data_IF_503766648429
#
_entry.id   IF_503766648429
#
_cell.length_a   1.000
_cell.length_b   1.000
_cell.length_c   1.000
_cell.angle_alpha   90.00
_cell.angle_beta   90.00
_cell.angle_gamma   90.00
#
_symmetry.space_group_name_H-M   'P 1'
#
loop_
_entity.id
_entity.type
_entity.pdbx_description
1 polymer ?
#
# COMPACT_ATOMS: atom_id res chain seq x y z
N UNK A 1 19.54 11.77 -29.80
CA UNK A 1 20.50 11.51 -28.64
C UNK A 1 19.73 12.43 -27.32
N UNK A 2 19.31 11.75 -26.37
CA UNK A 2 18.77 12.91 -25.43
C UNK A 2 19.76 13.41 -24.92
N UNK A 3 18.81 14.95 -24.81
CA UNK A 3 19.82 16.24 -24.55
C UNK A 3 20.85 15.93 -22.77
N UNK A 4 22.06 16.41 -22.89
CA UNK A 4 22.38 15.68 -21.27
C UNK A 4 21.80 16.09 -20.13
N UNK A 5 20.86 16.91 -20.08
CA UNK A 5 19.38 17.30 -19.04
C UNK A 5 18.22 17.07 -19.56
N UNK A 6 18.11 16.14 -19.64
CA UNK A 6 16.48 15.90 -20.26
C UNK A 6 15.55 15.39 -18.92
N UNK A 7 14.92 16.70 -18.74
CA UNK A 7 13.85 16.51 -17.70
C UNK A 7 12.37 16.47 -18.14
N UNK A 8 11.93 14.81 -17.92
CA UNK A 8 10.55 14.92 -18.01
C UNK A 8 9.16 15.42 -17.84
N UNK A 9 8.63 16.32 -19.00
CA UNK A 9 7.65 17.06 -18.58
C UNK A 9 5.72 16.55 -18.81
N UNK A 10 6.28 15.13 -19.43
CA UNK A 10 4.66 14.32 -19.84
C UNK A 10 5.25 12.84 -19.22
N UNK A 11 4.44 13.03 -18.17
CA UNK A 11 4.46 11.20 -17.34
C UNK A 11 3.48 11.11 -17.33
N UNK A 12 3.54 9.44 -17.60
CA UNK A 12 2.32 8.36 -17.82
C UNK A 12 2.39 7.43 -16.60
N UNK A 13 1.64 7.32 -15.00
CA UNK A 13 1.74 6.88 -14.07
C UNK A 13 0.94 5.30 -14.09
N UNK A 14 1.96 4.24 -14.13
CA UNK A 14 0.99 3.08 -14.22
C UNK A 14 0.51 2.48 -13.16
N UNK A 15 0.52 2.85 -11.74
CA UNK A 15 0.87 2.84 -10.82
C UNK A 15 0.40 3.53 -9.41
N UNK A 16 -0.32 3.39 -8.38
CA UNK A 16 -1.02 4.32 -7.79
C UNK A 16 0.29 5.02 -6.64
N UNK A 17 1.44 4.05 -6.19
CA UNK A 17 2.57 4.67 -5.44
C UNK A 17 3.46 5.87 -6.56
N UNK A 18 3.19 5.61 -7.44
CA UNK A 18 3.81 6.39 -8.74
C UNK A 18 3.09 7.67 -8.32
N UNK A 19 2.01 7.59 -8.94
CA UNK A 19 0.94 8.79 -8.48
C UNK A 19 1.25 9.73 -7.56
N UNK A 20 1.50 8.96 -6.16
CA UNK A 20 1.37 9.67 -4.74
C UNK A 20 2.59 10.00 -4.76
N UNK A 21 3.70 9.27 -5.33
CA UNK A 21 4.84 10.30 -5.14
C UNK A 21 5.32 11.28 -5.67
N UNK A 22 4.67 11.67 -7.31
CA UNK A 22 4.12 12.67 -7.96
C UNK A 22 3.44 13.98 -7.66
N UNK A 23 2.61 13.64 -6.45
CA UNK A 23 1.89 14.46 -5.76
C UNK A 23 2.66 15.11 -5.19
N UNK A 24 3.21 14.27 -4.20
CA UNK A 24 4.01 14.62 -3.16
C UNK A 24 5.41 15.32 -3.53
N UNK A 25 5.67 15.12 -4.66
CA UNK A 25 7.26 15.94 -4.90
C UNK A 25 6.05 17.46 -5.88
N UNK A 26 5.22 17.83 -6.01
CA UNK A 26 4.52 18.64 -6.63
C UNK A 26 4.51 18.76 -8.01
N UNK A 27 4.08 17.78 -8.60
CA UNK A 27 4.44 17.60 -9.98
C UNK A 27 3.22 16.95 -10.79
N UNK A 28 1.80 16.99 -9.90
CA UNK A 28 0.82 16.50 -10.43
C UNK A 28 0.36 17.24 -12.31
N UNK A 29 0.78 18.20 -12.28
CA UNK A 29 1.23 19.32 -13.37
C UNK A 29 1.69 17.94 -14.81
N UNK A 30 2.87 17.61 -14.61
CA UNK A 30 3.31 16.77 -15.35
C UNK A 30 2.48 15.49 -15.72
N UNK A 31 1.65 15.07 -14.76
CA UNK A 31 0.85 13.58 -15.13
C UNK A 31 0.04 14.31 -15.99
N UNK A 32 0.22 13.09 -18.09
CA UNK A 32 -0.65 12.90 -18.51
C UNK A 32 -1.70 12.32 -18.82
N UNK A 33 -1.68 10.81 -18.06
CA UNK A 33 -2.54 9.72 -17.86
C UNK A 33 -1.88 8.38 -16.07
N UNK A 34 -2.84 8.22 -16.05
CA UNK A 34 -2.56 7.25 -14.83
C UNK A 34 -3.95 6.56 -14.95
N UNK A 35 -3.84 5.51 -13.96
CA UNK A 35 -4.55 4.46 -14.16
C UNK A 35 -5.67 4.62 -13.39
N UNK A 36 -7.20 3.88 -13.49
CA UNK A 36 -8.55 4.27 -12.31
C UNK A 36 -7.94 4.05 -10.64
N UNK A 37 -7.00 2.82 -10.69
CA UNK A 37 -6.76 2.95 -9.13
C UNK A 37 -5.62 4.23 -9.03
N UNK A 38 -5.16 5.23 -9.62
CA UNK A 38 -4.27 6.40 -9.67
C UNK A 38 -5.27 6.88 -8.94
N UNK A 39 -6.53 7.11 -9.33
CA UNK A 39 -7.84 8.27 -8.79
C UNK A 39 -8.22 7.83 -7.58
N UNK A 40 -8.79 6.24 -7.25
CA UNK A 40 -8.81 6.27 -6.10
C UNK A 40 -8.07 6.40 -5.01
N UNK A 41 -6.93 6.23 -5.30
CA UNK A 41 -5.62 6.98 -4.13
C UNK A 41 -5.43 8.28 -4.07
N UNK A 42 -5.49 9.08 -5.21
CA UNK A 42 -5.17 10.55 -5.70
C UNK A 42 -5.94 10.97 -6.23
N UNK A 43 -7.21 11.33 -5.69
CA UNK A 43 -8.50 12.23 -6.70
C UNK A 43 -8.08 13.23 -7.06
N UNK A 44 -6.99 13.92 -6.84
CA UNK A 44 -6.66 15.42 -7.50
C UNK A 44 -6.06 15.52 -8.68
N UNK A 45 -5.82 14.19 -9.24
CA UNK A 45 -5.73 13.72 -10.25
C UNK A 45 -6.81 14.38 -11.58
N UNK A 46 -7.83 14.05 -10.83
CA UNK A 46 -9.30 14.49 -11.77
C UNK A 46 -9.28 16.30 -12.33
N UNK A 47 -8.95 16.92 -11.45
CA UNK A 47 -8.53 17.99 -11.78
C UNK A 47 -7.04 18.53 -13.07
N UNK A 48 -6.00 18.00 -13.15
CA UNK A 48 -5.08 17.75 -14.07
C UNK A 48 -5.46 18.18 -15.71
N UNK A 49 -6.76 17.01 -15.43
CA UNK A 49 -7.16 16.87 -16.66
C UNK A 49 -6.55 15.53 -17.53
N UNK A 50 -5.58 14.88 -16.54
CA UNK A 50 -4.97 13.86 -17.10
C UNK A 50 -5.81 12.76 -17.59
N UNK A 51 -5.33 12.04 -18.71
CA UNK A 51 -5.74 10.45 -19.14
C UNK A 51 -5.77 9.81 -18.10
N UNK A 52 -7.32 9.15 -18.17
CA UNK A 52 -7.46 7.68 -17.33
C UNK A 52 -7.18 6.42 -18.51
N UNK A 53 -6.20 5.75 -17.92
CA UNK A 53 -6.17 4.35 -18.85
C UNK A 53 -6.26 3.48 -17.89
N UNK A 54 -6.47 2.04 -18.47
CA UNK A 54 -6.68 0.50 -18.40
C UNK A 54 -5.07 0.82 -17.12
N UNK A 55 -5.44 -0.51 -15.87
CA UNK A 55 -4.22 -0.91 -15.18
C UNK A 55 -3.26 -1.37 -15.61
N UNK A 56 -2.19 -1.18 -14.67
CA UNK A 56 -0.95 -1.82 -15.47
C UNK A 56 -0.65 -3.35 -16.03
N UNK A 57 -1.89 -4.04 -15.67
CA UNK A 57 -2.25 -5.50 -16.56
C UNK A 57 -2.95 -5.41 -17.91
N UNK A 58 -3.85 -4.28 -18.10
CA UNK A 58 -4.26 -4.22 -19.14
C UNK A 58 -4.06 -3.16 -20.12
N UNK A 59 -3.23 -2.07 -19.71
CA UNK A 59 -2.78 -1.07 -20.46
C UNK A 59 -2.65 -1.12 -21.44
N UNK A 60 -3.18 -0.94 -22.91
CA UNK A 60 -2.15 -0.81 -24.46
C UNK A 60 -1.29 0.05 -24.21
N UNK A 61 -0.51 -0.15 -25.33
CA UNK A 61 0.65 0.74 -25.95
C UNK A 61 0.08 2.08 -26.59
N UNK A 62 -0.84 1.81 -27.60
CA UNK A 62 -1.91 2.83 -28.28
C UNK A 62 -2.35 3.91 -27.22
N UNK A 63 -3.38 3.20 -26.03
CA UNK A 63 -3.80 4.02 -24.60
C UNK A 63 -2.61 4.98 -24.34
N UNK A 64 -1.58 4.47 -23.87
CA UNK A 64 -0.34 5.07 -23.32
C UNK A 64 0.52 6.37 -24.31
N UNK A 65 0.18 6.02 -25.58
CA UNK A 65 0.85 6.87 -26.73
C UNK A 65 0.08 7.89 -27.30
N UNK A 66 -1.63 7.51 -27.01
CA UNK A 66 -2.47 8.82 -27.34
C UNK A 66 -1.97 9.96 -26.46
N UNK A 67 -1.57 9.42 -24.87
CA UNK A 67 -1.28 10.81 -24.19
C UNK A 67 0.01 11.53 -24.53
N UNK A 68 0.87 11.29 -25.25
CA UNK A 68 2.30 11.68 -26.00
C UNK A 68 3.23 11.35 -24.63
N UNK A 69 3.15 10.47 -23.96
CA UNK A 69 4.62 10.54 -22.73
C UNK A 69 5.83 11.46 -23.42
N UNK A 70 6.91 11.31 -22.44
CA UNK A 70 7.85 11.81 -22.26
C UNK A 70 9.01 10.22 -21.44
N UNK A 71 7.78 10.05 -20.78
CA UNK A 71 8.03 9.52 -19.56
C UNK A 71 7.26 8.24 -19.41
N UNK A 72 7.24 6.73 -19.01
CA UNK A 72 6.16 6.28 -18.51
C UNK A 72 6.89 5.23 -17.39
N UNK A 73 6.80 5.86 -16.02
CA UNK A 73 6.57 4.60 -14.72
C UNK A 73 5.43 4.07 -14.22
N UNK A 74 6.22 2.71 -13.96
CA UNK A 74 5.15 1.34 -13.53
C UNK A 74 6.15 1.65 -12.26
N UNK A 75 5.36 0.23 -11.34
CA UNK A 75 5.77 -0.42 -10.21
C UNK A 75 5.18 -1.52 -10.40
N UNK A 76 6.01 -2.62 -9.61
CA UNK A 76 5.28 -4.03 -9.46
C UNK A 76 3.72 -4.33 -9.20
N UNK A 77 2.51 -5.08 -9.32
CA UNK A 77 2.90 -5.78 -10.39
C UNK A 77 2.58 -5.17 -11.44
N UNK A 78 3.61 -5.78 -12.65
CA UNK A 78 3.02 -5.98 -14.36
C UNK A 78 3.14 -6.78 -14.67
N UNK A 79 2.54 -6.73 -16.10
CA UNK A 79 2.41 -7.79 -16.64
C UNK A 79 3.59 -7.78 -18.04
N UNK A 80 4.70 -8.78 -17.80
CA UNK A 80 5.81 -8.87 -19.15
C UNK A 80 5.52 -8.17 -20.28
N UNK A 81 4.16 -8.91 -20.68
CA UNK A 81 3.46 -8.51 -22.46
C UNK A 81 3.44 -6.90 -22.53
N UNK A 82 2.85 -6.25 -21.30
CA UNK A 82 2.86 -4.54 -21.30
C UNK A 82 3.90 -4.11 -21.37
N UNK A 83 4.61 -4.55 -20.36
CA UNK A 83 5.82 -3.82 -20.77
C UNK A 83 6.72 -4.20 -21.68
N UNK A 84 7.12 -5.15 -22.32
CA UNK A 84 7.43 -5.57 -23.55
C UNK A 84 6.76 -4.50 -24.64
N UNK A 85 5.45 -4.29 -24.76
CA UNK A 85 5.26 -3.33 -26.21
C UNK A 85 5.21 -1.89 -25.63
N UNK A 86 4.83 -1.89 -24.58
CA UNK A 86 5.70 -0.64 -24.07
C UNK A 86 7.02 0.36 -24.41
N UNK A 87 7.74 -0.77 -24.32
CA UNK A 87 9.00 -0.21 -24.91
C UNK A 87 9.64 -0.51 -26.43
N UNK A 88 8.60 -1.23 -26.70
CA UNK A 88 8.30 -0.98 -28.57
C UNK A 88 8.35 0.26 -29.13
N UNK A 89 7.47 1.25 -28.33
CA UNK A 89 7.36 2.50 -28.40
C UNK A 89 8.75 3.38 -28.66
N UNK A 90 9.66 3.25 -28.11
CA UNK A 90 10.94 3.69 -27.87
C UNK A 90 10.79 4.94 -26.73
N UNK A 91 9.92 5.43 -25.77
CA UNK A 91 9.48 5.85 -25.16
C UNK A 91 10.01 5.53 -24.00
N UNK A 92 11.27 6.39 -22.95
CA UNK A 92 11.27 6.12 -21.49
C UNK A 92 11.00 5.56 -20.59
N UNK A 93 11.24 4.15 -20.16
CA UNK A 93 10.43 3.43 -19.38
C UNK A 93 11.04 3.79 -17.57
N UNK A 94 10.74 3.58 -16.51
CA UNK A 94 11.36 3.16 -15.40
C UNK A 94 10.24 2.28 -14.48
N UNK A 95 10.87 1.13 -14.65
CA UNK A 95 10.22 -0.05 -13.64
C UNK A 95 10.97 0.03 -12.20
N UNK A 96 9.94 0.06 -11.29
CA UNK A 96 10.25 0.08 -9.95
C UNK A 96 9.38 -1.30 -8.97
N UNK A 97 10.36 -1.70 -8.03
CA UNK A 97 10.52 -3.21 -8.10
C UNK A 97 10.69 -3.18 -6.14
N UNK A 98 9.98 -2.52 -5.30
CA UNK A 98 10.38 -2.14 -4.15
C UNK A 98 9.89 -3.43 -3.70
N UNK A 99 10.57 -3.92 -2.49
CA UNK A 99 10.79 -5.06 -1.35
C UNK A 99 10.25 -5.14 -0.13
N UNK A 100 11.17 -3.70 0.36
CA UNK A 100 10.87 -2.99 1.79
C UNK A 100 10.86 -1.72 1.78
N UNK A 101 10.86 -0.88 2.76
CA UNK A 101 10.85 0.48 3.29
C UNK A 101 11.88 1.52 2.25
N UNK A 102 12.82 0.53 2.68
CA UNK A 102 14.42 1.38 1.87
C UNK A 102 14.33 1.04 0.86
N UNK A 103 13.48 0.38 -0.14
CA UNK A 103 13.39 0.17 -1.14
C UNK A 103 12.12 1.25 -1.64
N UNK A 104 11.21 1.47 -0.97
CA UNK A 104 10.05 3.01 -1.34
C UNK A 104 10.75 4.21 -0.91
N UNK A 105 11.67 4.21 -0.01
CA UNK A 105 12.63 5.37 -0.48
C UNK A 105 13.46 5.45 -1.14
N UNK A 106 14.14 4.63 -1.93
CA UNK A 106 15.01 4.88 -2.88
C UNK A 106 14.29 5.42 -3.92
N UNK A 107 13.00 4.34 -4.50
CA UNK A 107 12.12 4.56 -5.23
C UNK A 107 11.48 6.47 -5.01
N UNK A 108 11.03 6.55 -4.65
CA UNK A 108 11.12 8.03 -4.56
C UNK A 108 11.99 8.96 -4.33
N UNK A 109 13.23 8.55 -3.92
CA UNK A 109 14.82 9.58 -4.27
C UNK A 109 14.93 9.34 -6.05
N UNK A 110 14.80 7.66 -6.68
CA UNK A 110 15.00 7.47 -7.97
C UNK A 110 13.60 8.79 -8.89
N UNK A 111 12.65 8.33 -8.85
CA UNK A 111 11.99 9.34 -9.07
C UNK A 111 11.79 11.16 -9.10
N UNK A 112 12.19 11.39 -7.58
CA UNK A 112 12.90 13.01 -7.77
C UNK A 112 14.00 13.34 -8.62
N UNK A 113 14.98 12.31 -8.83
CA UNK A 113 16.06 12.68 -9.22
C UNK A 113 16.01 12.82 -10.79
N UNK A 114 15.12 11.66 -11.46
CA UNK A 114 14.76 11.50 -12.76
C UNK A 114 14.02 12.81 -13.23
N UNK A 115 13.13 13.30 -12.45
CA UNK A 115 12.45 14.21 -12.51
C UNK A 115 12.87 16.21 -12.53
N UNK A 116 14.35 15.51 -11.93
CA UNK A 116 15.31 16.98 -11.87
C UNK A 116 15.30 17.75 -10.41
N UNK A 117 14.32 16.95 -9.30
CA UNK A 117 13.93 17.90 -8.13
C UNK A 117 15.25 17.23 -6.92
N UNK A 118 16.13 16.66 -7.21
CA UNK A 118 17.62 16.27 -6.30
C UNK A 118 18.79 16.84 -7.09
N UNK A 119 19.61 17.17 -6.47
CA UNK A 119 20.82 17.19 -7.08
C UNK A 119 21.21 18.88 -6.57
N UNK A 120 22.44 18.92 -6.91
CA UNK A 120 23.05 20.59 -6.14
C UNK A 120 22.64 21.79 -6.81
N UNK A 121 21.59 22.48 -5.66
CA UNK A 121 21.19 23.48 -6.09
C UNK A 121 19.91 23.41 -6.72
N UNK A 122 18.87 21.98 -6.45
CA UNK A 122 17.82 21.89 -7.11
C UNK A 122 16.96 22.06 -5.31
N UNK A 123 15.76 21.71 -5.29
CA UNK A 123 14.91 21.79 -4.49
C UNK A 123 14.57 20.85 -2.94
N UNK A 124 15.74 19.87 -3.65
CA UNK A 124 15.83 18.38 -2.22
C UNK A 124 14.02 17.73 -2.30
N UNK A 125 13.40 17.79 -3.06
CA UNK A 125 11.79 17.37 -2.73
C UNK A 125 11.77 16.20 -2.10
N UNK A 126 12.29 15.16 -2.68
CA UNK A 126 12.91 13.27 -2.87
C UNK A 126 13.20 13.70 -1.33
N UNK A 127 14.35 14.10 -0.91
CA UNK A 127 14.79 14.00 0.47
C UNK A 127 13.74 14.60 1.41
N UNK A 128 13.15 15.44 1.62
CA UNK A 128 12.17 16.07 2.24
C UNK A 128 10.59 15.37 2.06
N UNK A 129 10.63 14.10 1.68
CA UNK A 129 9.61 13.21 1.29
C UNK A 129 9.85 12.12 2.24
N UNK A 130 11.27 11.67 2.13
CA UNK A 130 11.46 10.35 2.68
C UNK A 130 12.11 10.70 3.95
N UNK A 131 12.98 11.82 4.53
CA UNK A 131 13.37 12.15 5.62
C UNK A 131 12.02 12.45 6.47
N UNK A 132 10.75 13.10 6.11
CA UNK A 132 9.38 12.85 6.94
C UNK A 132 9.01 11.36 6.96
N UNK A 133 9.08 10.54 6.38
CA UNK A 133 8.62 8.95 6.14
C UNK A 133 9.66 8.51 7.58
N UNK A 134 10.99 8.30 7.26
CA UNK A 134 11.86 8.17 8.30
C UNK A 134 11.44 8.79 9.69
N UNK A 135 11.28 10.04 9.82
CA UNK A 135 10.68 10.78 10.90
C UNK A 135 9.94 10.13 11.33
N UNK A 136 8.57 9.88 11.15
CA UNK A 136 7.32 9.25 11.03
C UNK A 136 7.81 7.31 11.83
N UNK A 137 8.05 6.50 11.05
CA UNK A 137 8.83 5.35 11.28
C UNK A 137 9.45 5.40 12.94
N UNK A 138 10.21 6.53 12.80
CA UNK A 138 11.18 6.94 14.03
C UNK A 138 10.59 6.85 15.36
N UNK A 139 9.49 7.95 14.85
CA UNK A 139 8.70 8.23 16.07
C UNK A 139 8.06 7.40 16.84
N UNK A 140 7.25 6.70 15.73
CA UNK A 140 6.16 5.44 16.44
C UNK A 140 7.29 4.21 17.32
N UNK A 141 8.68 4.11 16.45
CA UNK A 141 9.37 2.88 17.31
C UNK A 141 9.33 3.35 18.45
N UNK A 142 9.91 4.98 18.88
CA UNK A 142 10.10 5.67 20.03
C UNK A 142 8.77 5.21 21.07
N UNK A 143 7.70 5.51 20.43
CA UNK A 143 6.47 5.57 21.39
C UNK A 143 5.94 4.15 21.93
N UNK A 144 6.47 3.02 21.20
CA UNK A 144 6.70 1.73 21.39
C UNK A 144 7.21 0.80 21.91
N UNK A 145 8.28 1.55 21.99
CA UNK A 145 9.74 0.81 23.19
C UNK A 145 8.82 0.52 24.17
N UNK A 146 9.55 -0.85 24.34
CA UNK A 146 9.21 -1.67 25.66
C UNK A 146 7.68 -1.87 26.41
N UNK A 147 6.78 -1.53 25.13
CA UNK A 147 5.18 -2.27 25.14
C UNK A 147 5.53 -3.49 25.10
N UNK A 148 4.37 -4.59 25.39
CA UNK A 148 4.01 -6.04 24.86
C UNK A 148 4.07 -6.19 23.21
N UNK A 149 4.80 -6.87 22.40
CA UNK A 149 4.43 -6.87 21.33
C UNK A 149 3.71 -8.10 20.54
N UNK A 150 2.24 -7.88 20.70
CA UNK A 150 1.27 -8.78 20.09
C UNK A 150 1.57 -9.18 18.94
N UNK A 151 1.27 -10.79 18.82
CA UNK A 151 1.12 -11.43 17.41
C UNK A 151 0.41 -10.95 16.16
N UNK A 152 0.42 -10.37 15.44
CA UNK A 152 -0.38 -9.68 13.95
C UNK A 152 -0.57 -10.56 13.12
N UNK A 153 -1.14 -10.90 12.39
CA UNK A 153 -1.64 -11.40 11.19
C UNK A 153 -1.91 -10.13 9.95
N UNK A 154 -1.38 -10.39 9.36
CA UNK A 154 -1.99 -8.78 8.36
C UNK A 154 -1.79 -9.84 6.91
N UNK A 155 -2.77 -9.80 5.96
CA UNK A 155 -2.72 -10.03 4.76
C UNK A 155 -3.69 -9.05 3.56
N UNK A 156 -2.94 -9.45 2.57
CA UNK A 156 -3.49 -8.63 1.20
C UNK A 156 -4.30 -8.94 0.55
N UNK A 157 -4.36 -10.28 0.13
CA UNK A 157 -4.94 -11.10 -0.41
C UNK A 157 -5.82 -12.61 0.46
N UNK A 158 -6.93 -12.60 -0.05
CA UNK A 158 -7.83 -13.30 0.96
C UNK A 158 -8.38 -14.65 0.37
N UNK A 159 -7.70 -14.60 -1.61
CA UNK A 159 -7.78 -15.96 -1.67
C UNK A 159 -7.20 -16.28 -3.35
N UNK A 160 -5.99 -16.87 -2.84
CA UNK A 160 -5.10 -17.74 -1.27
C UNK A 160 -5.09 -16.64 -0.70
N UNK A 161 -4.63 -17.16 0.72
CA UNK A 161 -4.50 -16.41 1.30
C UNK A 161 -3.04 -16.16 1.76
N UNK A 162 -2.73 -14.47 1.15
CA UNK A 162 -1.31 -13.80 1.05
C UNK A 162 -1.02 -12.77 1.69
N UNK A 163 -0.27 -13.08 2.56
CA UNK A 163 0.46 -12.13 3.74
C UNK A 163 0.63 -10.85 3.14
N UNK A 164 0.80 -9.68 3.74
CA UNK A 164 0.90 -8.23 3.47
C UNK A 164 2.67 -8.82 3.29
N UNK A 165 2.97 -7.15 2.37
CA UNK A 165 4.78 -7.28 2.18
C UNK A 165 5.56 -6.81 2.86
N UNK A 166 7.08 -7.24 2.69
CA UNK A 166 8.12 -6.73 4.10
C UNK A 166 7.89 -5.45 4.28
N UNK A 167 7.57 -4.44 3.41
CA UNK A 167 7.35 -3.25 4.19
C UNK A 167 6.10 -2.92 4.80
N UNK A 168 4.96 -3.54 5.07
CA UNK A 168 4.15 -3.81 6.36
C UNK A 168 4.35 -4.56 7.29
N UNK A 169 5.51 -5.58 7.40
CA UNK A 169 6.30 -6.59 8.16
C UNK A 169 6.97 -5.43 8.99
N UNK A 170 7.71 -4.22 8.06
CA UNK A 170 8.29 -3.53 8.40
C UNK A 170 7.57 -2.13 9.57
N UNK A 171 6.15 -2.25 9.21
CA UNK A 171 5.53 -0.92 9.48
C UNK A 171 4.84 -1.82 11.05
N UNK A 172 3.94 -3.10 11.11
CA UNK A 172 3.92 -3.59 11.88
C UNK A 172 5.14 -3.51 13.26
N UNK A 173 6.70 -3.80 12.88
CA UNK A 173 7.45 -3.56 14.09
C UNK A 173 7.98 -2.49 14.26
N UNK A 174 7.34 -1.84 13.72
CA UNK A 174 7.52 -0.07 14.29
C UNK A 174 6.29 0.59 15.18
N UNK A 175 5.41 -0.64 14.58
CA UNK A 175 3.79 0.14 15.09
C UNK A 175 3.90 -1.12 17.06
N UNK A 176 5.17 -1.15 16.97
CA UNK A 176 5.16 -2.47 18.69
C UNK A 176 4.60 -3.52 18.64
N UNK A 177 4.38 -4.46 16.72
CA UNK A 177 3.65 -5.55 17.27
C UNK A 177 5.01 -6.82 16.41
N UNK A 178 4.85 -7.78 16.10
CA UNK A 178 5.47 -8.92 15.78
C UNK A 178 4.90 -9.71 14.28
N UNK A 179 5.13 -9.07 13.27
CA UNK A 179 4.61 -10.07 12.15
C UNK A 179 4.31 -11.62 11.87
N UNK A 180 3.25 -11.93 11.80
CA UNK A 180 3.17 -13.80 11.81
C UNK A 180 3.60 -14.15 10.41
N UNK A 181 4.30 -15.03 10.67
CA UNK A 181 5.02 -15.44 8.84
C UNK A 181 5.68 -15.08 8.64
N UNK A 182 6.10 -15.44 6.69
CA UNK A 182 6.95 -14.54 6.03
C UNK A 182 6.41 -13.83 4.87
N UNK A 183 6.82 -12.45 5.04
CA UNK A 183 5.77 -11.21 4.18
C UNK A 183 5.85 -11.86 2.62
N UNK A 184 4.69 -11.23 2.05
CA UNK A 184 4.15 -11.91 0.59
C UNK A 184 4.25 -13.47 0.53
N UNK A 185 4.35 -14.23 1.42
CA UNK A 185 3.98 -15.95 1.46
C UNK A 185 2.81 -16.03 1.67
N UNK A 186 2.40 -17.16 0.92
CA UNK A 186 0.68 -17.76 1.07
C UNK A 186 0.65 -18.30 2.72
N UNK A 187 0.00 -18.55 3.64
CA UNK A 187 -0.56 -19.18 4.48
C UNK A 187 -2.13 -20.00 3.95
N UNK A 188 -1.97 -21.07 5.02
CA UNK A 188 -3.58 -21.84 5.10
C UNK A 188 -4.13 -21.15 6.30
N UNK A 189 -5.57 -21.32 5.91
CA UNK A 189 -6.64 -21.13 7.10
C UNK A 189 -6.39 -21.73 8.46
N UNK A 190 -5.91 -22.84 8.46
CA UNK A 190 -4.97 -23.62 9.81
C UNK A 190 -3.99 -23.91 10.27
N UNK A 191 -2.84 -22.82 9.36
CA UNK A 191 -1.61 -22.51 10.02
C UNK A 191 -1.76 -21.23 10.93
N UNK A 192 -3.02 -20.11 10.46
CA UNK A 192 -3.13 -19.07 11.25
C UNK A 192 -4.24 -19.17 12.28
N UNK A 193 -4.63 -20.10 12.39
CA UNK A 193 -5.87 -20.47 13.27
C UNK A 193 -5.03 -21.20 14.36
N UNK A 194 -3.85 -22.27 14.21
CA UNK A 194 -3.04 -23.11 15.29
C UNK A 194 -2.24 -21.67 15.43
N UNK A 195 -1.42 -21.11 14.73
CA UNK A 195 -0.24 -19.63 15.53
C UNK A 195 -1.47 -18.61 16.41
N UNK A 196 -2.45 -18.56 16.46
CA UNK A 196 -3.55 -18.15 17.14
C UNK A 196 -2.94 -16.10 17.51
N UNK A 197 -2.96 -15.78 16.57
CA UNK A 197 -2.73 -14.17 16.75
C UNK A 197 -3.43 -13.53 17.49
N UNK A 198 -2.78 -12.45 17.82
CA UNK A 198 -3.67 -11.60 18.83
C UNK A 198 -4.06 -10.45 18.49
N UNK A 199 -3.99 -10.53 17.32
CA UNK A 199 -4.25 -9.05 16.34
C UNK A 199 -4.44 -9.73 14.35
N UNK A 200 -5.37 -9.57 14.12
CA UNK A 200 -5.96 -9.98 12.63
C UNK A 200 -5.96 -8.73 11.63
N UNK A 201 -5.24 -8.42 10.58
CA UNK A 201 -5.88 -7.24 9.96
C UNK A 201 -5.75 -7.49 8.17
N UNK A 202 -6.63 -7.19 7.70
CA UNK A 202 -7.22 -7.45 6.33
C UNK A 202 -6.89 -6.25 5.74
N UNK A 203 -6.12 -5.72 4.94
CA UNK A 203 -6.18 -4.94 3.63
C UNK A 203 -5.98 -5.28 2.34
N UNK A 204 -7.02 -6.04 1.35
CA UNK A 204 -7.51 -6.56 0.51
C UNK A 204 -7.37 -5.51 -0.29
N UNK A 205 -6.25 -5.82 -1.35
CA UNK A 205 -6.20 -4.90 -2.76
C UNK A 205 -7.35 -5.11 -3.79
N UNK A 206 -7.58 -3.23 -3.85
CA UNK A 206 -8.66 -2.86 -4.29
C UNK A 206 -10.10 -2.98 -3.24
N UNK A 207 -9.84 -3.63 -2.19
CA UNK A 207 -11.19 -3.73 -1.07
C UNK A 207 -11.50 -2.17 -0.67
N UNK A 208 -10.40 -1.43 -0.80
CA UNK A 208 -10.63 -0.20 0.64
C UNK A 208 -10.34 -0.44 1.90
N UNK A 209 -11.95 0.03 2.49
CA UNK A 209 -12.02 -0.24 3.83
C UNK A 209 -13.31 -1.58 4.13
N UNK A 210 -13.93 -2.07 3.06
CA UNK A 210 -14.73 -3.00 2.64
C UNK A 210 -15.10 -4.69 2.45
N UNK A 211 -13.33 -5.17 3.24
CA UNK A 211 -13.58 -6.49 3.60
C UNK A 211 -14.23 -7.11 4.37
N UNK A 212 -15.31 -8.04 4.64
CA UNK A 212 -16.77 -8.85 5.13
C UNK A 212 -15.94 -9.21 6.51
N UNK A 213 -15.46 -8.96 7.44
CA UNK A 213 -14.42 -9.34 8.19
C UNK A 213 -15.53 -10.37 9.11
N UNK A 214 -16.98 -10.15 8.75
CA UNK A 214 -17.74 -10.40 9.83
C UNK A 214 -18.05 -12.08 9.17
N UNK A 215 -17.87 -12.06 7.39
CA UNK A 215 -18.35 -13.33 6.83
C UNK A 215 -16.81 -14.62 7.11
N UNK A 216 -15.47 -13.46 6.70
CA UNK A 216 -14.51 -14.42 6.61
C UNK A 216 -14.20 -15.20 7.89
N UNK A 217 -14.28 -14.91 8.90
CA UNK A 217 -13.70 -15.05 10.27
C UNK A 217 -14.62 -16.22 10.91
N UNK A 218 -15.57 -16.49 10.52
CA UNK A 218 -16.33 -17.78 10.71
C UNK A 218 -16.22 -18.60 9.46
N UNK A 219 -16.36 -18.26 8.68
CA UNK A 219 -15.86 -19.10 7.32
C UNK A 219 -14.38 -19.82 7.52
N UNK A 220 -13.34 -19.54 7.80
CA UNK A 220 -11.95 -19.67 8.20
C UNK A 220 -11.62 -20.63 9.38
N UNK A 221 -13.23 -20.67 10.39
CA UNK A 221 -13.01 -21.15 11.72
C UNK A 221 -11.90 -20.59 12.69
N UNK A 222 -11.90 -18.86 12.09
CA UNK A 222 -11.32 -18.20 13.17
C UNK A 222 -11.50 -17.94 14.45
N UNK A 223 -12.81 -18.02 14.88
CA UNK A 223 -13.92 -17.82 15.83
C UNK A 223 -13.12 -17.79 16.95
N UNK A 224 -12.12 -18.82 17.18
CA UNK A 224 -11.61 -19.21 18.79
C UNK A 224 -9.87 -18.61 18.91
N UNK A 225 -9.87 -18.22 17.76
CA UNK A 225 -8.31 -17.11 17.99
C UNK A 225 -8.55 -16.18 18.72
N UNK A 226 -7.35 -16.04 19.36
CA UNK A 226 -7.20 -14.87 20.19
C UNK A 226 -7.73 -13.07 20.25
N UNK A 227 -7.58 -13.05 18.62
CA UNK A 227 -7.72 -11.86 17.57
C UNK A 227 -9.41 -11.86 18.24
N UNK A 228 -10.39 -12.82 17.18
CA UNK A 228 -11.36 -12.80 17.69
C UNK A 228 -12.41 -12.46 18.63
N UNK A 229 -11.91 -13.42 19.65
CA UNK A 229 -12.24 -13.31 21.63
C UNK A 229 -12.22 -11.92 21.68
N UNK A 230 -10.94 -11.35 21.67
CA UNK A 230 -10.91 -10.02 21.79
C UNK A 230 -11.41 -9.22 21.53
N UNK A 231 -11.89 -9.68 20.04
CA UNK A 231 -12.73 -8.01 18.93
C UNK A 231 -11.42 -7.30 18.57
N UNK A 232 -10.48 -7.82 18.31
CA UNK A 232 -8.86 -7.43 17.57
C UNK A 232 -8.79 -7.76 16.27
N UNK A 233 -10.01 -7.73 15.33
CA UNK A 233 -9.86 -8.05 14.29
C UNK A 233 -10.63 -7.11 13.08
N UNK A 234 -9.34 -6.44 12.39
CA UNK A 234 -9.84 -4.97 11.58
C UNK A 234 -9.55 -5.14 10.47
N UNK A 235 -9.87 -4.37 9.49
CA UNK A 235 -9.87 -3.68 8.36
C UNK A 235 -9.39 -3.00 7.80
N UNK A 236 -7.95 -2.62 7.35
CA UNK A 236 -7.52 -1.37 7.29
C UNK A 236 -7.74 -1.41 5.57
N UNK A 237 -7.65 0.19 5.68
CA UNK A 237 -8.30 0.79 3.98
C UNK A 237 -6.40 0.16 2.98
N UNK A 238 -6.93 -0.87 2.42
CA UNK A 238 -5.42 -1.23 1.64
C UNK A 238 -4.63 -0.12 0.94
N UNK A 239 -5.16 1.02 0.68
CA UNK A 239 -4.29 2.25 -0.17
C UNK A 239 -3.33 2.29 0.89
N UNK A 240 -3.50 2.34 2.13
CA UNK A 240 -2.48 2.72 3.32
C UNK A 240 -1.26 1.52 3.43
N UNK A 241 -1.41 0.05 3.12
CA UNK A 241 -0.39 -0.62 2.76
C UNK A 241 -0.33 -1.25 1.75
N UNK A 242 -0.80 -0.98 0.67
CA UNK A 242 -0.85 -1.75 -0.30
C UNK A 242 0.18 -0.82 -1.41
N UNK A 243 -0.04 0.57 -1.32
CA UNK A 243 0.40 1.84 -2.25
C UNK A 243 2.02 1.85 -1.19
N UNK A 244 3.18 1.54 -2.34
CA UNK A 244 4.31 1.57 -1.16
C UNK A 244 4.89 3.28 -2.00
N UNK A 245 4.37 4.03 -1.12
CA UNK A 245 4.72 5.57 -0.92
C UNK A 245 4.42 6.18 0.14
N UNK A 246 4.31 7.21 0.47
CA UNK A 246 4.12 8.02 1.69
C UNK A 246 2.59 7.79 2.24
N UNK A 247 1.80 7.13 1.81
CA UNK A 247 0.57 6.10 2.10
C UNK A 247 0.86 5.91 3.40
N UNK A 248 1.64 4.92 3.29
CA UNK A 248 2.32 3.77 4.32
C UNK A 248 2.73 4.92 5.74
N UNK A 249 2.75 5.95 5.83
CA UNK A 249 2.66 6.68 7.21
C UNK A 249 1.25 6.69 7.89
N UNK A 250 0.21 6.65 6.81
CA UNK A 250 -1.22 6.58 7.38
C UNK A 250 -1.86 4.83 7.72
N UNK A 251 -0.39 3.97 6.88
CA UNK A 251 -0.82 2.88 7.66
C UNK A 251 -0.13 2.12 8.85
N UNK A 252 1.42 2.85 9.01
CA UNK A 252 1.55 2.82 10.24
C UNK A 252 1.09 3.36 11.18
N UNK A 253 0.56 4.52 11.26
CA UNK A 253 -0.87 4.76 12.41
C UNK A 253 -1.64 4.11 12.78
N UNK A 254 -2.56 3.89 11.46
CA UNK A 254 -3.88 2.58 11.67
C UNK A 254 -3.15 1.19 12.24
N UNK A 255 -2.06 0.56 11.94
CA UNK A 255 -1.69 -0.49 12.36
C UNK A 255 -0.90 -0.52 13.96
N UNK A 256 -0.70 0.69 14.16
CA UNK A 256 -0.21 1.54 15.90
C UNK A 256 -1.66 1.27 16.74
N UNK A 257 -2.86 1.61 16.04
CA UNK A 257 -4.31 1.78 16.38
C UNK A 257 -4.74 1.04 16.54
N UNK A 258 -4.40 -0.43 15.68
CA UNK A 258 -5.06 -1.86 15.89
C UNK A 258 -4.29 -2.84 16.45
N UNK A 259 -2.65 -2.59 16.81
CA UNK A 259 -1.74 -3.05 17.36
C UNK A 259 -1.87 -2.63 18.99
N UNK A 260 -2.39 -1.30 19.23
CA UNK A 260 -2.23 -0.87 20.84
C UNK A 260 -3.08 -0.19 20.84
N UNK A 261 -4.41 -0.05 21.01
CA UNK A 261 -5.89 0.73 20.86
C UNK A 261 -5.54 1.55 22.43
N UNK A 262 -5.15 1.21 23.24
CA UNK A 262 -4.63 2.02 24.36
C UNK A 262 -4.20 3.16 24.93
N UNK A 263 -3.42 2.90 23.27
CA UNK A 263 -1.74 4.04 23.57
C UNK A 263 -2.36 4.96 22.14
N UNK A 264 -3.32 4.46 20.90
CA UNK A 264 -3.47 5.30 20.08
C UNK A 264 -4.79 5.46 19.56
N UNK A 265 -5.41 6.14 19.49
CA UNK A 265 -7.08 6.60 18.67
C UNK A 265 -6.71 5.74 17.69
N UNK A 266 -8.47 5.43 17.45
CA UNK A 266 -8.82 4.93 15.97
C UNK A 266 -8.58 6.13 14.79
N UNK A 267 -8.97 5.74 14.16
CA UNK A 267 -8.55 6.76 12.60
C UNK A 267 -9.39 6.51 11.41
N UNK A 268 -9.65 7.23 10.73
CA UNK A 268 -10.28 7.07 9.32
C UNK A 268 -9.41 6.02 8.57
N UNK A 269 -10.62 5.10 7.92
CA UNK A 269 -9.71 4.07 7.28
C UNK A 269 -8.86 2.87 8.13
N UNK A 270 -9.23 2.85 9.33
CA UNK A 270 -9.56 1.51 10.22
C UNK A 270 -10.69 1.47 10.37
N UNK A 271 -11.08 -0.09 10.21
CA UNK A 271 -12.74 -0.59 10.68
C UNK A 271 -12.24 -1.77 11.51
N UNK A 272 -12.78 -1.43 12.78
CA UNK A 272 -13.14 -2.72 13.56
C UNK A 272 -14.21 -3.82 13.52
N UNK A 273 -14.10 -5.09 13.13
CA UNK A 273 -15.09 -5.87 13.55
C UNK A 273 -16.25 -6.28 14.06
N UNK A 274 -17.22 -5.74 14.16
CA UNK A 274 -18.35 -5.48 14.91
C UNK A 274 -18.48 -6.92 15.85
N UNK A 275 -18.26 -6.95 17.05
CA UNK A 275 -18.96 -8.01 18.25
C UNK A 275 -19.91 -8.89 18.15
N UNK A 276 -20.72 -8.42 18.03
CA UNK A 276 -22.07 -8.37 17.99
C UNK A 276 -22.74 -9.88 16.80
N UNK A 277 -21.88 -10.52 15.41
CA UNK A 277 -22.17 -10.96 14.88
C UNK A 277 -21.86 -12.76 15.25
N UNK A 278 -21.21 -12.35 16.07
CA UNK A 278 -21.31 -14.05 16.86
C UNK A 278 -22.39 -15.00 17.75
N UNK A 279 -22.78 -13.78 18.44
CA UNK A 279 -23.93 -14.25 19.67
C UNK A 279 -25.13 -14.87 19.18
N UNK A 280 -25.42 -13.63 17.98
CA UNK A 280 -26.93 -14.14 17.16
C UNK A 280 -27.12 -15.05 16.50
N UNK A 281 -25.98 -15.60 15.55
CA UNK A 281 -25.85 -16.48 15.00
C UNK A 281 -25.92 -18.35 15.89
N UNK A 282 -25.09 -18.27 17.23
CA UNK A 282 -25.62 -19.54 17.84
C UNK A 282 -26.61 -19.55 18.65
N UNK A 283 -28.00 -18.77 18.56
CA UNK A 283 -28.96 -18.55 18.53
C UNK A 283 -30.03 -19.33 17.48
N UNK A 284 -29.71 -18.94 16.79
CA UNK A 284 -30.20 -19.32 15.50
C UNK A 284 -30.00 -20.96 14.61
N UNK A 285 -29.16 -21.70 15.23
CA UNK A 285 -28.52 -23.11 15.08
C UNK A 285 -28.88 -23.58 16.15
N UNK A 286 -30.04 -22.96 17.37
CA UNK A 286 -30.26 -23.81 18.09
C UNK A 286 -31.68 -23.70 18.34
N UNK A 287 -32.48 -22.91 17.59
CA UNK A 287 -33.68 -23.86 17.09
C UNK A 287 -33.90 -24.36 15.82
#
# INVERSE_FOLDING_TARGET
MMPENFIPQRVVSLQPSVTVTLRDLGLLDRLVACTKYCVDVCPEVLETGCIIVEDSWSAKADQIMAAKPDLVIASVPYRLESVAEILKTGIPFLGLAPKCLDDVYKDIMMIARTMGLEGRGEPQRGTAVVARMEKEVQAMWQRTMGVTRPLVYCEEWGKPLILSQTWVAELVEAAGGRFLGSPGKQMTEQEVAAADPDVIVAAWCGAGDRVPLEKIIPKRGWEQTKAAKNGRVYCINDEFLNTPASTLIQGLHALAAAIHPELFAAMKGLRQMERNTFETQRKETED
#
